data_IF_591949008777
#
_entry.id   IF_591949008777
#
_cell.length_a   1.000
_cell.length_b   1.000
_cell.length_c   1.000
_cell.angle_alpha   90.00
_cell.angle_beta   90.00
_cell.angle_gamma   90.00
#
_symmetry.space_group_name_H-M   'P 1'
#
loop_
_entity.id
_entity.type
_entity.pdbx_description
1 polymer ?
#
# COMPACT_ATOMS: atom_id res chain seq x y z
N UNK A 1 9.55 16.95 -4.54
CA UNK A 1 8.19 16.95 -3.54
C UNK A 1 8.57 15.74 -2.99
N UNK A 2 8.65 16.21 -1.57
CA UNK A 2 8.57 14.93 -0.39
C UNK A 2 7.68 14.38 -0.04
N UNK A 3 8.03 12.99 -0.43
CA UNK A 3 6.79 12.00 0.25
C UNK A 3 7.24 12.21 2.17
N UNK A 4 5.55 12.08 2.44
CA UNK A 4 5.16 12.70 4.00
C UNK A 4 5.02 11.28 4.70
N UNK A 5 4.55 10.52 3.88
CA UNK A 5 3.65 9.39 4.40
C UNK A 5 3.58 8.45 3.55
N UNK A 6 3.09 7.07 4.42
CA UNK A 6 3.36 6.08 3.29
C UNK A 6 1.98 4.90 3.75
N UNK A 7 0.88 4.22 2.96
CA UNK A 7 0.48 3.56 3.27
C UNK A 7 1.22 2.03 2.46
N UNK A 8 0.47 1.43 3.35
CA UNK A 8 0.85 -0.35 2.89
C UNK A 8 0.11 -1.22 3.39
N UNK A 9 -0.52 -1.96 2.11
CA UNK A 9 -1.07 -3.19 2.29
C UNK A 9 -0.46 -4.77 1.96
N UNK A 10 -0.43 -5.55 2.92
CA UNK A 10 -0.08 -6.72 2.50
C UNK A 10 -1.01 -7.59 2.42
N UNK A 11 -0.99 -7.95 0.92
CA UNK A 11 -1.75 -9.29 0.62
C UNK A 11 -1.32 -10.74 0.51
N UNK A 12 -1.57 -11.51 0.79
CA UNK A 12 -1.59 -12.90 0.74
C UNK A 12 -2.42 -13.30 0.10
N UNK A 13 -2.24 -14.13 -0.99
CA UNK A 13 -3.43 -15.25 -1.55
C UNK A 13 -3.61 -16.43 -1.32
N UNK A 14 -4.90 -16.72 -1.17
CA UNK A 14 -5.07 -17.65 -0.94
C UNK A 14 -4.19 -18.96 -1.88
N UNK A 15 -4.38 -20.33 -1.04
CA UNK A 15 -3.67 -21.02 -2.24
C UNK A 15 -4.43 -22.21 -3.45
N UNK A 16 -3.76 -21.34 -4.54
CA UNK A 16 -4.20 -22.26 -5.97
C UNK A 16 -4.75 -20.61 -6.80
N UNK A 17 -4.76 -19.26 -5.34
CA UNK A 17 -5.38 -18.22 -6.06
C UNK A 17 -4.73 -16.85 -6.46
N UNK A 18 -3.19 -17.50 -6.76
CA UNK A 18 -2.45 -16.08 -6.93
C UNK A 18 -2.93 -15.55 -8.57
N UNK A 19 -2.90 -16.60 -9.14
CA UNK A 19 -3.32 -15.42 -10.59
C UNK A 19 -4.58 -14.61 -10.39
N UNK A 20 -5.73 -15.21 -9.34
CA UNK A 20 -6.67 -13.81 -9.07
C UNK A 20 -6.03 -12.65 -8.84
N UNK A 21 -5.24 -12.38 -7.82
CA UNK A 21 -5.11 -11.83 -7.22
C UNK A 21 -3.82 -10.73 -7.63
N UNK A 22 -3.12 -11.44 -8.32
CA UNK A 22 -2.12 -10.89 -9.58
C UNK A 22 -2.85 -9.97 -10.64
N UNK A 23 -4.27 -10.58 -11.04
CA UNK A 23 -4.63 -9.96 -12.05
C UNK A 23 -5.25 -8.73 -11.48
N UNK A 24 -6.34 -8.62 -10.43
CA UNK A 24 -6.53 -7.53 -9.63
C UNK A 24 -6.19 -6.74 -9.14
N UNK A 25 -4.87 -7.18 -8.39
CA UNK A 25 -4.01 -5.64 -8.19
C UNK A 25 -3.66 -4.61 -8.59
N UNK A 26 -3.29 -4.52 -9.92
CA UNK A 26 -3.27 -3.81 -10.64
C UNK A 26 -4.62 -2.89 -11.04
N UNK A 27 -5.60 -3.63 -11.26
CA UNK A 27 -6.69 -2.75 -11.00
C UNK A 27 -7.17 -1.86 -9.97
N UNK A 28 -7.18 -2.42 -8.90
CA UNK A 28 -7.28 -1.31 -7.67
C UNK A 28 -5.68 -0.63 -7.36
N UNK A 29 -4.59 -0.62 -8.31
CA UNK A 29 -3.91 0.21 -7.89
C UNK A 29 -4.14 1.49 -8.75
N UNK A 30 -4.54 0.92 -9.92
CA UNK A 30 -4.80 2.34 -11.15
C UNK A 30 -5.99 3.44 -10.65
N UNK A 31 -6.80 2.44 -9.78
CA UNK A 31 -7.86 3.37 -9.53
C UNK A 31 -7.66 4.36 -8.24
N UNK A 32 -6.61 3.71 -7.44
CA UNK A 32 -6.19 4.63 -6.17
C UNK A 32 -5.73 5.64 -6.64
N UNK A 33 -4.36 5.45 -8.06
CA UNK A 33 -3.55 6.43 -8.16
C UNK A 33 -4.32 7.60 -8.83
N UNK A 34 -5.51 7.92 -8.97
CA UNK A 34 -6.44 9.06 -9.48
C UNK A 34 -6.82 9.71 -7.78
N UNK A 35 -6.31 9.78 -6.86
CA UNK A 35 -6.66 10.25 -5.50
C UNK A 35 -5.59 11.25 -5.86
N UNK A 36 -6.17 12.62 -5.40
CA UNK A 36 -5.63 13.83 -5.04
C UNK A 36 -4.42 13.89 -3.68
N UNK A 37 -3.20 13.88 -4.33
CA UNK A 37 -1.76 14.25 -3.08
C UNK A 37 -1.18 12.84 -3.16
N UNK A 38 -1.66 11.64 -3.93
CA UNK A 38 -1.19 10.20 -3.86
C UNK A 38 0.31 10.48 -5.30
N UNK A 39 1.15 10.50 -4.80
CA UNK A 39 2.59 10.22 -5.09
C UNK A 39 2.82 9.22 -5.70
N UNK A 40 2.20 8.02 -6.20
CA UNK A 40 2.46 7.23 -6.24
C UNK A 40 2.22 5.86 -6.00
N UNK A 41 2.25 4.82 -6.49
CA UNK A 41 1.91 3.02 -5.91
C UNK A 41 2.46 2.07 -6.56
N UNK A 42 2.60 1.12 -5.76
CA UNK A 42 3.83 0.29 -6.07
C UNK A 42 3.07 -1.38 -5.57
N UNK A 43 3.31 -2.16 -6.42
CA UNK A 43 3.16 -3.43 -5.83
C UNK A 43 4.52 -4.07 -6.24
N UNK A 44 4.82 -4.85 -5.10
CA UNK A 44 5.93 -5.36 -4.42
C UNK A 44 5.74 -6.86 -4.55
N UNK A 45 6.82 -7.96 -4.44
CA UNK A 45 6.91 -9.39 -4.15
C UNK A 45 7.24 -9.17 -2.77
N UNK A 46 6.87 -9.73 -2.22
CA UNK A 46 7.69 -10.09 -0.84
C UNK A 46 8.37 -11.03 -0.73
N UNK A 47 9.77 -10.86 -0.56
CA UNK A 47 10.56 -12.16 -1.14
C UNK A 47 10.49 -13.19 0.16
N UNK A 48 10.12 -12.72 1.23
CA UNK A 48 10.15 -14.00 2.12
C UNK A 48 9.29 -14.36 2.43
N UNK A 49 7.61 -14.30 1.74
CA UNK A 49 6.55 -14.73 1.84
C UNK A 49 6.39 -15.10 0.20
N UNK A 50 5.92 -16.88 0.26
CA UNK A 50 5.74 -16.84 -1.36
C UNK A 50 3.99 -16.44 -1.34
N UNK A 51 3.62 -16.27 -2.77
CA UNK A 51 2.28 -15.43 -3.05
C UNK A 51 2.13 -14.60 -2.36
N UNK A 52 2.48 -13.64 -1.89
CA UNK A 52 2.60 -12.02 -1.17
C UNK A 52 3.16 -10.95 -1.45
N UNK A 53 2.45 -9.78 -1.57
CA UNK A 53 2.74 -9.00 -2.04
C UNK A 53 2.33 -7.70 -1.30
N UNK A 54 3.39 -6.76 -1.32
CA UNK A 54 3.06 -5.37 -0.59
C UNK A 54 2.23 -4.39 -1.58
N UNK A 55 1.55 -3.83 -1.74
CA UNK A 55 1.28 -2.25 -2.13
C UNK A 55 1.26 -1.31 -1.38
N UNK A 56 1.80 -0.20 -2.07
CA UNK A 56 2.61 0.65 -1.05
C UNK A 56 1.68 2.11 -2.15
N UNK A 57 1.81 3.16 -1.24
CA UNK A 57 1.11 4.10 -1.37
C UNK A 57 1.97 5.62 -1.31
N UNK A 58 1.86 6.15 -1.77
CA UNK A 58 3.04 7.19 -1.28
C UNK A 58 2.23 8.53 -1.73
N UNK A 59 2.61 9.34 -0.21
CA UNK A 59 1.79 10.66 -0.73
C UNK A 59 2.45 12.06 0.23
N UNK A 60 1.83 12.96 -0.64
CA UNK A 60 2.69 14.41 -0.14
C UNK A 60 2.85 14.96 0.96
N UNK A 61 1.16 14.17 2.11
CA UNK A 61 0.82 14.61 3.77
C UNK A 61 -0.02 13.59 3.95
N UNK A 62 0.01 13.36 5.43
CA UNK A 62 -0.05 12.73 6.27
C UNK A 62 -1.77 12.64 6.10
N UNK A 63 -2.44 13.81 5.92
CA UNK A 63 -4.03 14.26 6.09
C UNK A 63 -4.59 14.18 5.13
N UNK A 64 -3.35 13.92 3.50
CA UNK A 64 -3.79 13.08 2.46
C UNK A 64 -4.22 12.25 2.33
N UNK A 65 -3.66 11.09 3.00
CA UNK A 65 -3.15 9.35 3.00
C UNK A 65 -4.39 9.58 3.98
N UNK A 66 -4.69 9.87 4.48
CA UNK A 66 -6.11 9.94 5.75
C UNK A 66 -7.33 9.72 4.91
N UNK A 67 -7.18 11.28 4.50
CA UNK A 67 -8.86 11.17 3.32
C UNK A 67 -8.88 10.05 2.57
N UNK A 68 -7.59 9.46 1.74
CA UNK A 68 -7.60 8.56 0.87
C UNK A 68 -8.16 7.20 1.61
N UNK A 69 -8.09 6.91 2.86
CA UNK A 69 -8.96 6.07 3.66
C UNK A 69 -10.04 5.65 3.17
N UNK A 70 -10.83 6.55 3.60
CA UNK A 70 -12.25 7.14 3.05
C UNK A 70 -12.84 6.38 1.24
N UNK A 71 -11.58 6.56 0.21
CA UNK A 71 -12.02 6.07 -0.67
C UNK A 71 -12.41 4.64 -0.96
N UNK A 72 -13.45 4.26 -1.88
CA UNK A 72 -13.98 3.31 -1.99
C UNK A 72 -12.99 2.34 -2.54
N UNK A 73 -12.55 2.41 -3.27
CA UNK A 73 -11.67 1.54 -4.11
C UNK A 73 -11.00 0.75 -3.05
N UNK A 74 -10.36 1.31 -1.59
CA UNK A 74 -10.25 -0.06 -0.47
C UNK A 74 -10.27 -1.19 -0.40
N UNK A 75 -12.00 -0.85 -0.50
CA UNK A 75 -12.67 -2.19 -0.49
C UNK A 75 -12.65 -3.24 -1.34
N UNK A 76 -11.83 -2.92 -2.55
CA UNK A 76 -11.42 -3.86 -3.21
C UNK A 76 -10.15 -4.62 -2.48
N UNK A 77 -9.46 -4.46 -1.72
CA UNK A 77 -8.93 -5.28 -0.60
C UNK A 77 -9.95 -6.26 0.04
N UNK A 78 -10.92 -5.77 0.71
CA UNK A 78 -11.66 -6.56 1.58
C UNK A 78 -12.44 -7.45 0.83
N UNK A 79 -12.88 -6.87 -0.39
CA UNK A 79 -13.41 -7.58 -1.19
C UNK A 79 -12.65 -9.52 -1.70
N UNK A 80 -11.46 -8.90 -1.44
CA UNK A 80 -10.46 -10.18 -1.67
C UNK A 80 -10.66 -11.39 -1.00
N UNK A 81 -10.47 -10.79 0.26
CA UNK A 81 -10.45 -11.74 1.69
C UNK A 81 -12.06 -12.20 1.23
N UNK A 82 -12.91 -11.15 1.51
CA UNK A 82 -14.43 -12.08 1.60
C UNK A 82 -14.35 -12.89 0.44
N UNK A 83 -14.32 -12.67 -0.99
CA UNK A 83 -14.35 -13.68 -1.77
C UNK A 83 -13.04 -14.83 -1.73
N UNK A 84 -12.59 -14.99 -0.63
CA UNK A 84 -11.77 -16.06 -0.74
C UNK A 84 -10.23 -16.04 -1.60
N UNK A 85 -9.95 -14.73 -2.56
CA UNK A 85 -8.81 -14.77 -2.83
C UNK A 85 -7.95 -14.90 -1.56
N UNK A 86 -7.90 -14.08 -0.97
CA UNK A 86 -6.80 -13.64 -0.55
C UNK A 86 -6.94 -14.28 1.33
N UNK A 87 -5.79 -14.78 1.57
CA UNK A 87 -6.13 -15.44 3.38
C UNK A 87 -5.49 -14.32 4.17
N UNK A 88 -5.21 -13.06 3.86
CA UNK A 88 -4.94 -12.26 4.69
C UNK A 88 -4.65 -11.04 4.04
N UNK A 89 -4.91 -9.68 4.68
CA UNK A 89 -4.78 -8.60 4.47
C UNK A 89 -4.30 -7.39 5.38
N UNK A 90 -2.95 -6.88 5.76
CA UNK A 90 -2.76 -6.28 6.57
C UNK A 90 -2.61 -4.85 5.98
N UNK A 91 -3.34 -4.12 6.87
CA UNK A 91 -2.81 -2.32 6.53
C UNK A 91 -2.42 -1.55 7.62
N UNK A 92 -0.81 -0.72 6.96
CA UNK A 92 -0.16 -0.43 7.73
C UNK A 92 0.05 0.93 7.37
N UNK A 93 0.46 2.09 8.03
CA UNK A 93 1.16 3.47 7.82
C UNK A 93 2.21 3.63 8.68
N UNK A 94 2.86 4.51 7.66
CA UNK A 94 4.18 5.19 7.82
C UNK A 94 4.02 6.74 7.66
N UNK A 95 4.79 7.12 8.48
CA UNK A 95 5.00 8.96 8.98
C UNK A 95 6.24 9.07 8.87
N UNK A 96 6.81 10.04 7.32
CA UNK A 96 8.25 9.54 7.53
C UNK A 96 8.91 11.19 8.14
N UNK A 97 9.76 10.69 9.04
CA UNK A 97 10.43 12.08 9.87
C UNK A 97 11.25 12.70 9.03
N UNK A 98 11.21 14.29 9.00
CA UNK A 98 12.24 14.91 8.27
C UNK A 98 13.55 14.41 8.47
N UNK A 99 14.06 14.36 7.51
CA UNK A 99 15.46 13.88 6.45
C UNK A 99 16.81 14.67 7.54
N UNK A 100 16.49 15.96 7.96
CA UNK A 100 17.28 16.58 8.16
C UNK A 100 17.37 16.28 9.55
N UNK A 101 16.24 15.81 10.42
CA UNK A 101 16.95 15.29 11.80
C UNK A 101 17.86 14.07 11.61
N UNK A 102 18.06 13.18 11.06
CA UNK A 102 19.32 12.37 10.73
C UNK A 102 20.02 12.35 10.16
N UNK A 103 20.21 13.28 9.41
CA UNK A 103 21.52 13.81 9.61
C UNK A 103 22.11 14.55 9.71
N UNK A 104 21.68 15.12 11.54
CA UNK A 104 22.74 15.72 11.98
C UNK A 104 23.07 14.73 12.85
N UNK A 105 22.28 13.54 13.51
CA UNK A 105 22.66 12.61 14.01
C UNK A 105 24.65 12.77 14.39
N UNK A 106 24.77 12.67 13.33
CA UNK A 106 26.17 12.22 13.17
C UNK A 106 27.08 13.54 14.27
N UNK A 107 26.76 13.32 14.04
CA UNK A 107 27.79 13.94 14.29
C UNK A 107 28.00 13.86 14.94
N UNK A 108 26.96 13.40 15.65
CA UNK A 108 27.49 13.61 15.95
C UNK A 108 28.04 13.01 16.69
#
# INVERSE_FOLDING_TARGET
MLISAINTVEVDAAPGRVGEVCSILPHIVRALLSNSGCMGYAITDNRRAKNAWIVSGYWESESLMHAHFDHPELAGFMDMLRAGMASRIKFSTFIINPAEDQRRVPNG
#
